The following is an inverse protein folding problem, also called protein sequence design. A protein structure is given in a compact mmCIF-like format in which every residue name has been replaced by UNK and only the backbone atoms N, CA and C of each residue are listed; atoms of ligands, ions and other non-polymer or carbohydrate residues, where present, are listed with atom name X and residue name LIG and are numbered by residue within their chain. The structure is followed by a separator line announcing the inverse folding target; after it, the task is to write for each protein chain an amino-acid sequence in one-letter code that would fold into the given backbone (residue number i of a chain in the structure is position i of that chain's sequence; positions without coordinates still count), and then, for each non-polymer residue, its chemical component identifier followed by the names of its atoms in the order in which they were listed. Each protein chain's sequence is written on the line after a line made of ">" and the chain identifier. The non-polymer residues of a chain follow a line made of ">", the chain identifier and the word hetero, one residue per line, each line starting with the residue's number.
data_IF_772779354877
#
_entry.id   IF_772779354877
#
_cell.length_a   1.000
_cell.length_b   1.000
_cell.length_c   1.000
_cell.angle_alpha   90.00
_cell.angle_beta   90.00
_cell.angle_gamma   90.00
#
_symmetry.space_group_name_H-M   'P 1'
#
loop_
_entity.id
_entity.type
_entity.pdbx_description
1 polymer ?
#
# COMPACT_ATOMS: atom_id res chain seq x y z
N UNK A 1 -17.03 2.99 -23.24
CA UNK A 1 -16.42 3.72 -21.98
C UNK A 1 -15.33 3.48 -21.71
N UNK A 2 -14.50 4.71 -21.42
CA UNK A 2 -12.95 4.38 -21.14
C UNK A 2 -13.00 3.91 -19.79
N UNK A 3 -11.64 3.00 -19.40
CA UNK A 3 -12.31 2.39 -17.44
C UNK A 3 -10.79 3.24 -17.35
N UNK A 4 -11.58 4.82 -16.99
CA UNK A 4 -10.74 5.93 -15.87
C UNK A 4 -10.11 4.98 -14.99
N UNK A 5 -8.86 4.18 -14.92
CA UNK A 5 -7.81 4.31 -13.97
C UNK A 5 -7.37 5.61 -12.68
N UNK A 6 -8.41 5.79 -11.79
CA UNK A 6 -8.12 6.39 -10.82
C UNK A 6 -7.10 6.77 -10.09
N UNK A 7 -6.69 8.41 -10.62
CA UNK A 7 -5.78 8.77 -10.09
C UNK A 7 -5.86 9.65 -8.52
N UNK A 8 -4.60 9.57 -7.66
CA UNK A 8 -4.37 9.95 -6.83
C UNK A 8 -4.65 11.47 -6.78
N UNK A 9 -5.45 12.58 -5.75
CA UNK A 9 -5.60 13.64 -6.37
C UNK A 9 -4.80 14.72 -4.90
N UNK A 10 -4.66 13.47 -4.06
CA UNK A 10 -3.89 14.21 -2.59
C UNK A 10 -3.20 12.95 -1.83
N UNK A 11 -2.08 13.03 -1.83
CA UNK A 11 -1.37 12.03 -0.78
C UNK A 11 -0.50 12.56 0.64
N UNK A 12 -0.80 11.92 1.80
CA UNK A 12 -1.15 12.74 2.83
C UNK A 12 -0.47 12.21 3.92
N UNK A 13 0.61 11.63 4.76
CA UNK A 13 0.82 11.37 5.67
C UNK A 13 -0.11 11.86 6.61
N UNK A 14 -0.39 10.95 7.58
CA UNK A 14 -1.70 10.82 8.99
C UNK A 14 -0.41 11.48 10.29
N UNK A 15 -0.81 12.01 11.02
CA UNK A 15 0.17 12.42 12.11
C UNK A 15 -0.24 11.02 13.21
N UNK A 16 -1.68 10.91 12.58
CA UNK A 16 -2.56 9.99 14.26
C UNK A 16 -2.45 8.28 13.33
N UNK A 17 -1.57 8.05 12.50
CA UNK A 17 -1.48 6.54 11.91
C UNK A 17 -0.06 6.78 11.06
N UNK A 18 0.82 5.36 11.50
CA UNK A 18 2.10 5.28 11.09
C UNK A 18 1.92 5.27 9.30
N UNK A 19 0.46 5.52 8.70
CA UNK A 19 0.46 4.97 7.28
C UNK A 19 0.43 6.20 6.82
N UNK A 20 -0.31 6.03 5.74
CA UNK A 20 -0.69 6.92 4.25
C UNK A 20 -2.07 7.09 4.24
N UNK A 21 -2.56 8.31 3.67
CA UNK A 21 -3.97 8.80 3.09
C UNK A 21 -3.98 9.17 1.70
N UNK A 22 -4.78 8.37 1.08
CA UNK A 22 -4.43 8.29 -0.56
C UNK A 22 -6.07 9.22 -1.11
N UNK A 23 -6.79 10.28 -1.20
CA UNK A 23 -7.83 10.71 -1.92
C UNK A 23 -8.22 10.46 -3.44
N UNK A 24 -8.61 10.05 -4.10
CA UNK A 24 -8.57 9.58 -5.83
C UNK A 24 -9.70 10.08 -5.93
N UNK A 25 -9.26 10.16 -7.38
CA UNK A 25 -10.36 11.16 -8.54
C UNK A 25 -11.52 10.38 -8.88
N UNK A 26 -11.57 9.40 -8.45
CA UNK A 26 -13.68 8.73 -8.03
C UNK A 26 -14.52 9.45 -6.83
N UNK A 27 -13.49 9.90 -5.89
CA UNK A 27 -14.51 10.44 -4.78
C UNK A 27 -13.70 9.11 -4.33
N UNK A 28 -13.08 7.78 -4.33
CA UNK A 28 -12.41 7.30 -3.15
C UNK A 28 -11.39 7.48 -2.37
N UNK A 29 -11.56 7.11 -1.18
CA UNK A 29 -10.17 7.50 0.20
C UNK A 29 -9.71 6.01 0.34
N UNK A 30 -8.26 5.95 -0.09
CA UNK A 30 -7.84 4.84 0.60
C UNK A 30 -7.34 5.31 1.86
N UNK A 31 -7.02 4.53 3.20
CA UNK A 31 -6.27 4.34 4.57
C UNK A 31 -5.36 3.67 4.79
N UNK A 32 -4.04 3.09 4.41
CA UNK A 32 -3.04 2.56 4.59
C UNK A 32 -2.51 2.82 6.00
N UNK A 33 -2.24 1.29 6.89
CA UNK A 33 -1.27 1.58 7.73
C UNK A 33 -0.21 1.38 7.83
N UNK A 34 0.96 1.79 8.06
CA UNK A 34 2.46 1.85 7.62
C UNK A 34 3.03 0.63 7.67
N UNK A 35 2.46 -0.54 8.67
CA UNK A 35 3.43 -2.04 8.38
C UNK A 35 2.65 -2.94 7.23
N UNK A 36 1.33 -2.73 7.05
CA UNK A 36 0.68 -3.37 6.14
C UNK A 36 0.81 -2.59 4.54
N UNK A 37 1.42 -1.28 4.75
CA UNK A 37 2.08 -1.09 3.41
C UNK A 37 3.84 -1.74 3.26
N UNK A 38 4.15 -1.06 4.19
CA UNK A 38 5.91 -2.27 3.96
C UNK A 38 5.67 -3.32 3.77
N UNK A 39 4.82 -4.33 4.39
CA UNK A 39 4.69 -5.67 4.35
C UNK A 39 4.29 -5.96 2.77
N UNK A 40 3.72 -4.93 2.04
CA UNK A 40 3.17 -5.03 0.59
C UNK A 40 4.54 -3.85 -0.47
N UNK A 41 6.03 -3.89 0.42
CA UNK A 41 7.18 -3.43 -0.40
C UNK A 41 7.00 -3.93 -1.70
N UNK A 42 7.14 -3.51 -2.71
CA UNK A 42 7.10 -4.55 -4.29
C UNK A 42 8.61 -3.79 -4.78
N UNK A 43 10.18 -3.65 -3.68
CA UNK A 43 11.21 -4.04 -4.28
C UNK A 43 11.90 -4.55 -4.41
N UNK A 44 12.65 -5.15 -4.81
CA UNK A 44 13.45 -6.25 -5.29
C UNK A 44 14.59 -7.23 -4.45
N UNK A 45 14.68 -6.63 -2.94
CA UNK A 45 14.58 -6.69 -1.60
C UNK A 45 13.53 -7.61 -0.82
N UNK A 46 12.31 -7.64 -1.47
CA UNK A 46 10.88 -7.76 -0.52
C UNK A 46 9.83 -8.70 -1.32
N UNK A 47 10.53 -8.99 -2.68
CA UNK A 47 9.58 -9.56 -3.54
C UNK A 47 10.71 -10.34 -4.47
N UNK A 48 10.58 -11.49 -4.53
CA UNK A 48 11.14 -12.20 -5.79
C UNK A 48 10.94 -11.63 -7.41
N UNK A 49 11.70 -11.34 -8.21
CA UNK A 49 11.71 -11.06 -9.00
C UNK A 49 11.11 -11.09 -10.67
N UNK A 50 10.83 -12.36 -10.23
CA UNK A 50 10.10 -13.62 -11.90
C UNK A 50 8.97 -13.89 -11.36
N UNK A 51 8.63 -14.22 -9.70
CA UNK A 51 7.02 -14.55 -9.39
C UNK A 51 6.56 -12.79 -8.95
N UNK A 52 7.05 -12.44 -8.68
CA UNK A 52 6.27 -10.89 -7.89
C UNK A 52 5.90 -11.52 -6.44
N UNK A 53 6.20 -13.00 -6.33
CA UNK A 53 5.66 -13.23 -4.84
C UNK A 53 6.73 -12.52 -3.60
N UNK A 54 6.35 -12.49 -2.43
CA UNK A 54 6.57 -11.30 -1.06
C UNK A 54 7.94 -12.71 -0.57
N UNK A 55 8.89 -12.41 -0.79
CA UNK A 55 10.13 -12.95 0.13
C UNK A 55 10.60 -12.09 1.26
N UNK A 56 9.67 -10.71 1.53
CA UNK A 56 10.60 -10.21 2.90
C UNK A 56 9.81 -11.42 4.13
N UNK A 57 10.39 -11.30 4.97
CA UNK A 57 10.09 -12.16 6.46
C UNK A 57 9.23 -11.04 6.61
N UNK A 58 8.01 -10.94 7.52
CA UNK A 58 7.10 -10.16 8.12
C UNK A 58 7.91 -9.89 9.88
N UNK A 59 8.31 -10.66 10.32
CA UNK A 59 9.19 -11.10 11.72
C UNK A 59 10.58 -9.78 11.85
N UNK A 60 11.10 -9.36 10.61
CA UNK A 60 11.86 -8.56 9.92
C UNK A 60 11.02 -6.92 10.36
N UNK A 61 9.90 -6.82 10.25
CA UNK A 61 9.34 -5.60 9.98
C UNK A 61 8.60 -5.26 11.03
N UNK A 62 8.97 -4.03 11.83
CA UNK A 62 8.42 -3.04 13.35
C UNK A 62 7.14 -3.23 12.86
N UNK A 63 6.61 -3.09 14.05
CA UNK A 63 5.31 -3.30 14.36
C UNK A 63 4.72 -1.74 13.93
N UNK A 64 5.79 -0.96 14.96
CA UNK A 64 5.32 0.57 14.88
C UNK A 64 5.61 1.41 13.62
N UNK A 65 6.62 0.63 12.09
CA UNK A 65 6.91 1.39 11.36
C UNK A 65 6.32 1.98 10.62
N UNK A 66 6.74 3.27 10.34
CA UNK A 66 6.23 4.13 9.79
C UNK A 66 6.62 5.34 8.68
N UNK A 67 5.78 5.73 7.60
CA UNK A 67 6.60 6.45 6.70
C UNK A 67 7.00 7.97 7.35
N UNK A 68 8.25 7.85 6.93
CA UNK A 68 9.08 8.99 7.13
C UNK A 68 8.95 10.06 5.98
N UNK A 69 8.60 9.70 4.63
CA UNK A 69 8.97 10.34 3.68
C UNK A 69 8.12 10.18 2.66
N UNK A 70 7.34 10.91 1.75
CA UNK A 70 7.01 10.20 0.69
C UNK A 70 7.39 11.07 -0.61
N UNK A 71 7.54 10.90 -1.61
CA UNK A 71 8.50 11.54 -2.90
C UNK A 71 7.29 10.74 -4.16
N UNK A 72 6.82 11.79 -4.82
CA UNK A 72 6.20 11.56 -6.61
C UNK A 72 7.27 10.83 -7.24
N UNK A 73 7.30 9.80 -7.86
CA UNK A 73 7.88 9.32 -8.95
C UNK A 73 7.34 9.52 -9.97
N UNK A 74 7.14 10.64 -11.04
CA UNK A 74 6.79 11.03 -11.90
C UNK A 74 5.40 11.32 -12.02
N UNK A 75 4.44 10.22 -12.98
CA UNK A 75 3.30 10.21 -12.64
C UNK A 75 2.43 8.93 -13.32
N UNK A 76 3.33 8.51 -11.79
CA UNK A 76 2.88 6.66 -12.02
C UNK A 76 3.02 6.01 -10.66
N UNK A 77 3.47 6.60 -9.85
CA UNK A 77 3.49 6.37 -8.03
C UNK A 77 4.40 7.04 -7.34
N UNK A 78 4.38 6.37 -5.97
CA UNK A 78 5.34 6.85 -4.71
C UNK A 78 6.36 6.22 -4.43
N UNK A 79 7.08 6.89 -4.16
CA UNK A 79 8.22 6.26 -3.15
C UNK A 79 8.02 6.36 -1.70
N UNK A 80 7.90 5.59 -0.88
CA UNK A 80 7.64 5.61 0.59
C UNK A 80 9.27 5.56 1.13
N UNK A 81 9.70 6.77 2.13
CA UNK A 81 11.09 6.37 3.02
C UNK A 81 10.28 6.29 4.57
N UNK A 82 10.85 5.22 5.15
CA UNK A 82 10.01 4.34 6.19
C UNK A 82 11.15 4.08 7.52
N UNK A 83 10.44 4.57 8.13
CA UNK A 83 11.51 4.59 9.73
C UNK A 83 12.07 3.54 10.26
N UNK A 84 12.44 2.36 8.94
CA UNK A 84 13.33 1.47 9.66
C UNK A 84 14.45 0.82 8.70
N UNK A 85 14.72 2.46 7.57
CA UNK A 85 15.70 2.82 6.63
C UNK A 85 15.46 2.13 5.37
N UNK A 86 14.16 1.82 5.18
CA UNK A 86 13.89 1.40 3.44
C UNK A 86 13.44 2.50 2.85
N UNK A 87 12.99 2.52 1.76
CA UNK A 87 12.88 3.17 0.53
C UNK A 87 13.24 3.78 -0.70
N UNK A 88 13.27 2.15 -1.35
CA UNK A 88 13.59 1.98 -2.74
C UNK A 88 12.36 1.51 -3.18
N UNK A 89 11.63 0.84 -2.83
CA UNK A 89 10.01 0.67 -3.24
C UNK A 89 9.49 1.51 -3.75
N UNK A 90 9.03 1.75 -5.02
CA UNK A 90 7.81 2.38 -5.94
C UNK A 90 7.18 1.72 -5.46
N UNK A 91 5.47 2.31 -5.20
CA UNK A 91 3.87 1.93 -5.36
C UNK A 91 3.71 2.57 -6.36
N UNK A 92 3.13 2.07 -7.50
CA UNK A 92 2.49 2.63 -8.43
C UNK A 92 1.00 3.12 -7.67
N UNK A 93 0.30 4.09 -8.53
CA UNK A 93 -1.00 3.91 -8.40
C UNK A 93 -2.12 3.21 -8.20
N UNK A 94 -1.52 2.20 -9.27
CA UNK A 94 -2.81 0.67 -9.48
C UNK A 94 -2.31 -0.58 -8.31
N UNK A 95 -1.04 -0.24 -7.96
CA UNK A 95 -0.63 -1.35 -6.57
C UNK A 95 -1.55 -0.46 -5.39
N UNK A 96 -1.41 1.10 -5.64
CA UNK A 96 -1.72 1.37 -4.17
C UNK A 96 -3.54 1.43 -4.06
N UNK A 97 -4.47 1.12 -5.29
CA UNK A 97 -5.60 1.16 -5.42
C UNK A 97 -5.95 -0.31 -4.83
N UNK A 98 -5.16 -1.21 -5.89
CA UNK A 98 -5.17 -2.21 -5.19
C UNK A 98 -5.04 -3.06 -3.99
N UNK A 99 -4.40 -2.17 -2.97
CA UNK A 99 -4.10 -2.78 -1.74
C UNK A 99 -4.87 -1.73 -0.92
N UNK A 100 -6.39 -1.00 -1.60
CA UNK A 100 -6.78 -0.35 -0.30
C UNK A 100 -7.52 -1.27 0.71
N UNK A 101 -7.16 -1.41 1.93
CA UNK A 101 -8.04 -2.40 2.62
C UNK A 101 -9.47 -2.30 3.10
N UNK A 102 -10.26 -1.42 2.21
CA UNK A 102 -11.08 -0.96 2.49
C UNK A 102 -12.55 -2.00 2.17
N UNK A 103 -13.48 -2.77 2.81
CA UNK A 103 -14.58 -4.00 2.67
C UNK A 103 -14.94 -3.61 0.99
N UNK A 104 -15.15 -2.58 0.75
CA UNK A 104 -15.50 -2.53 -0.90
C UNK A 104 -14.28 -3.17 -2.03
N UNK A 105 -12.77 -3.22 -1.48
CA UNK A 105 -11.62 -2.82 -2.40
C UNK A 105 -11.15 -4.66 -1.77
N UNK A 106 -11.05 -4.63 -0.97
CA UNK A 106 -11.17 -6.30 -0.17
C UNK A 106 -12.01 -7.47 -1.13
N UNK A 107 -13.43 -6.89 -0.89
CA UNK A 107 -14.40 -7.56 -0.99
C UNK A 107 -14.51 -8.29 -2.98
N UNK A 108 -13.86 -7.23 -3.67
CA UNK A 108 -13.47 -6.87 -5.07
C UNK A 108 -12.11 -7.49 -5.75
N UNK A 109 -11.35 -8.27 -4.72
CA UNK A 109 -10.00 -8.80 -5.23
C UNK A 109 -10.58 -10.14 -5.53
N UNK A 110 -10.11 -10.71 -6.65
CA UNK A 110 -9.52 -12.01 -6.54
C UNK A 110 -8.73 -12.80 -6.03
N UNK A 111 -9.42 -13.44 -5.09
CA UNK A 111 -7.84 -14.05 -4.50
C UNK A 111 -8.11 -13.81 -2.94
N UNK A 112 -9.14 -12.81 -2.64
CA UNK A 112 -9.02 -12.40 -1.02
C UNK A 112 -10.05 -13.84 0.16
N UNK A 113 -10.32 -15.15 -0.18
CA UNK A 113 -10.92 -15.66 0.27
C UNK A 113 -10.70 -16.34 1.42
N UNK A 114 -10.41 -15.70 3.24
CA UNK A 114 -10.27 -16.46 4.25
C UNK A 114 -9.83 -15.34 5.28
N UNK A 115 -10.55 -14.68 5.83
CA UNK A 115 -10.62 -14.24 7.42
C UNK A 115 -12.13 -13.92 7.52
N UNK A 116 -12.94 -15.22 7.89
CA UNK A 116 -13.94 -15.41 8.53
C UNK A 116 -13.36 -15.13 10.22
N UNK A 117 -14.02 -14.01 10.65
CA UNK A 117 -14.64 -13.71 11.65
C UNK A 117 -15.14 -14.91 12.45
N UNK A 118 -14.99 -15.67 13.74
CA UNK A 118 -15.29 -15.94 14.74
C UNK A 118 -15.65 -14.82 16.02
N UNK A 119 -16.86 -14.28 15.72
CA UNK A 119 -17.35 -13.66 17.09
C UNK A 119 -18.06 -14.96 18.03
N UNK A 120 -17.56 -14.61 19.52
CA UNK A 120 -18.12 -15.50 20.61
C UNK A 120 -17.54 -14.63 21.48
#
# INVERSE_FOLDING_TARGET
>A
MGISRPRPIEIKRLPELPGLRVAWSDGHVSLFEGRALRLACPCATCIEEWSGEPILDPSTVPERVSAEDIQLVGLYGIRIGWSDGHGTGIYTFERLRALCPCETCASGRPGAAGAQRSSS
#
